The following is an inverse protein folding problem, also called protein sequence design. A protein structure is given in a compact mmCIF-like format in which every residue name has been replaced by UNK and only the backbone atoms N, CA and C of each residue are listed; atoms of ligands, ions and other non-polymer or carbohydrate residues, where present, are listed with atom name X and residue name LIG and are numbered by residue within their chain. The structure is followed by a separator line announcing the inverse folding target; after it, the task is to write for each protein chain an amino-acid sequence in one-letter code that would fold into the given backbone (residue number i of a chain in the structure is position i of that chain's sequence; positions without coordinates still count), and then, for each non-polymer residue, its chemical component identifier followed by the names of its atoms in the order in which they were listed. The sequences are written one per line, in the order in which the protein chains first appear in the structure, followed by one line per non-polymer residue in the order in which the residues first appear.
data_IF_478915737112
#
_entry.id   IF_478915737112
#
_cell.length_a   1.000
_cell.length_b   1.000
_cell.length_c   1.000
_cell.angle_alpha   90.00
_cell.angle_beta   90.00
_cell.angle_gamma   90.00
#
_symmetry.space_group_name_H-M   'P 1'
#
loop_
_entity.id
_entity.type
_entity.pdbx_description
1 polymer ?
#
# COMPACT_ATOMS: atom_id res chain seq x y z
N UNK A 1 54.80 47.28 -75.06
CA UNK A 1 54.82 47.63 -75.85
C UNK A 1 55.84 46.75 -76.99
N UNK A 2 56.10 45.45 -76.76
CA UNK A 2 57.13 44.64 -77.32
C UNK A 2 57.14 45.07 -78.89
N UNK A 3 55.62 44.68 -79.56
CA UNK A 3 56.13 44.97 -81.35
C UNK A 3 56.82 46.47 -81.84
N UNK A 4 56.71 47.17 -80.95
CA UNK A 4 57.35 48.44 -81.36
C UNK A 4 58.83 48.35 -80.91
N UNK A 5 59.42 47.79 -79.92
CA UNK A 5 60.37 47.31 -80.14
C UNK A 5 61.00 46.54 -81.18
N UNK A 6 60.23 45.46 -80.70
CA UNK A 6 60.84 44.61 -82.58
C UNK A 6 61.02 45.12 -83.94
N UNK A 7 59.81 45.97 -84.07
CA UNK A 7 60.03 47.09 -85.26
C UNK A 7 61.41 47.81 -85.30
N UNK A 8 61.24 48.70 -84.14
CA UNK A 8 62.90 49.50 -84.07
C UNK A 8 63.94 48.98 -84.02
N UNK A 9 64.12 47.52 -83.76
CA UNK A 9 65.32 46.36 -83.69
C UNK A 9 65.51 45.94 -85.36
N UNK A 10 64.44 45.84 -85.88
CA UNK A 10 64.42 45.04 -87.11
C UNK A 10 65.07 46.10 -88.56
N UNK A 11 64.30 47.50 -87.86
CA UNK A 11 64.61 48.78 -88.59
C UNK A 11 66.19 49.09 -88.67
N UNK A 12 66.55 48.93 -87.39
CA UNK A 12 67.95 49.58 -86.93
C UNK A 12 69.63 48.32 -87.96
N UNK A 13 69.05 46.92 -87.13
CA UNK A 13 69.41 45.85 -88.26
C UNK A 13 69.49 46.41 -89.48
N UNK A 14 68.03 46.58 -90.00
CA UNK A 14 68.20 46.42 -91.56
C UNK A 14 69.04 47.74 -92.43
N UNK A 15 68.91 48.63 -91.40
CA UNK A 15 69.79 50.15 -92.26
C UNK A 15 71.12 49.76 -91.76
N UNK A 16 71.30 49.46 -90.38
CA UNK A 16 72.76 49.33 -90.64
C UNK A 16 73.47 48.38 -91.50
N UNK A 17 72.97 47.27 -92.38
CA UNK A 17 73.55 46.32 -92.98
C UNK A 17 73.47 47.14 -94.51
N UNK A 18 72.18 47.87 -94.47
CA UNK A 18 72.22 48.58 -95.94
C UNK A 18 73.61 49.76 -95.93
N UNK A 19 73.81 50.51 -95.04
CA UNK A 19 74.88 51.18 -94.86
C UNK A 19 76.08 50.88 -94.19
N UNK A 20 76.65 50.06 -93.86
CA UNK A 20 77.66 49.55 -94.04
C UNK A 20 78.18 48.62 -94.81
N UNK A 21 77.57 47.55 -95.25
CA UNK A 21 77.90 46.80 -96.13
C UNK A 21 77.25 46.56 -97.41
N UNK A 22 77.27 47.81 -98.10
CA UNK A 22 76.33 48.23 -99.05
C UNK A 22 75.78 46.98 -99.60
N UNK A 23 74.96 46.15 -98.93
CA UNK A 23 74.29 44.49 -99.00
C UNK A 23 72.89 46.00 -100.51
N UNK A 24 72.73 44.87 -101.07
CA UNK A 24 71.93 44.80 -101.87
C UNK A 24 70.36 45.35 -101.20
N UNK A 25 69.62 46.46 -101.70
CA UNK A 25 68.14 46.40 -100.78
C UNK A 25 67.71 45.76 -100.40
N UNK A 26 67.33 44.37 -101.36
CA UNK A 26 66.59 43.27 -101.00
C UNK A 26 67.08 42.36 -99.96
N UNK A 27 68.67 42.27 -99.85
CA UNK A 27 69.21 41.15 -98.49
C UNK A 27 69.18 41.67 -97.19
N UNK A 28 69.14 43.29 -97.32
CA UNK A 28 69.03 44.26 -96.09
C UNK A 28 67.61 44.26 -95.25
N UNK A 29 66.75 44.35 -96.20
CA UNK A 29 65.02 44.11 -96.02
C UNK A 29 64.77 42.33 -95.15
N UNK A 30 65.22 41.63 -96.11
CA UNK A 30 64.85 40.22 -95.29
C UNK A 30 65.93 40.21 -94.08
N UNK A 31 67.14 40.80 -93.70
CA UNK A 31 67.63 40.70 -92.81
C UNK A 31 67.47 40.92 -91.54
N UNK A 32 66.82 42.53 -91.89
CA UNK A 32 65.91 43.73 -90.97
C UNK A 32 64.04 42.63 -90.51
N UNK A 33 63.50 41.79 -91.59
CA UNK A 33 62.43 41.11 -91.40
C UNK A 33 62.83 39.75 -90.50
N UNK A 34 64.10 39.10 -90.78
CA UNK A 34 64.35 37.47 -89.53
C UNK A 34 64.85 38.23 -88.59
N UNK A 35 65.47 39.73 -88.41
CA UNK A 35 66.06 40.60 -87.03
C UNK A 35 64.84 40.15 -86.28
N UNK A 36 63.92 40.94 -87.15
CA UNK A 36 62.59 41.13 -86.42
C UNK A 36 61.71 40.18 -85.37
N UNK A 37 61.69 39.24 -86.07
CA UNK A 37 60.83 37.69 -85.81
C UNK A 37 61.43 37.23 -84.66
N UNK A 38 62.89 36.63 -84.51
CA UNK A 38 63.90 36.59 -83.97
C UNK A 38 63.61 36.72 -82.31
N UNK A 39 63.13 38.24 -82.59
CA UNK A 39 63.38 38.95 -81.10
C UNK A 39 61.98 39.11 -80.63
N UNK A 40 60.85 39.11 -81.68
CA UNK A 40 59.09 38.66 -81.16
C UNK A 40 59.29 36.98 -80.54
N UNK A 41 59.40 36.67 -81.45
CA UNK A 41 59.08 34.83 -81.22
C UNK A 41 59.04 34.48 -79.70
N UNK A 42 60.65 34.64 -79.02
CA UNK A 42 60.63 34.08 -77.73
C UNK A 42 60.21 34.76 -76.68
N UNK A 43 59.72 35.99 -76.91
CA UNK A 43 58.93 37.24 -76.12
C UNK A 43 57.44 36.27 -76.19
N UNK A 44 57.28 36.23 -77.09
CA UNK A 44 55.59 36.06 -77.39
C UNK A 44 55.57 35.01 -76.56
N UNK A 45 56.37 33.74 -76.86
CA UNK A 45 56.11 32.38 -76.47
C UNK A 45 55.94 32.87 -74.73
N UNK A 46 57.11 33.38 -73.69
CA UNK A 46 57.08 33.30 -72.57
C UNK A 46 55.70 34.27 -72.13
N UNK A 47 55.07 34.70 -72.89
CA UNK A 47 54.16 35.93 -72.13
C UNK A 47 52.69 35.07 -72.24
N UNK A 48 52.31 34.00 -73.56
CA UNK A 48 51.84 32.55 -73.85
C UNK A 48 51.97 31.63 -72.51
N UNK A 49 52.96 31.79 -72.53
CA UNK A 49 53.43 30.47 -71.21
C UNK A 49 52.88 31.06 -69.42
N UNK A 50 53.04 32.17 -69.79
CA UNK A 50 52.20 32.79 -68.29
C UNK A 50 50.79 33.13 -68.25
N UNK A 51 50.73 33.48 -69.53
CA UNK A 51 48.74 33.47 -69.68
C UNK A 51 48.23 32.27 -69.68
N UNK A 52 48.76 31.14 -69.60
CA UNK A 52 48.24 29.36 -70.03
C UNK A 52 48.53 29.08 -68.40
N UNK A 53 49.72 29.54 -67.38
CA UNK A 53 49.85 28.76 -65.91
C UNK A 53 49.07 29.75 -65.38
N UNK A 54 48.30 31.12 -65.39
CA UNK A 54 47.31 32.04 -64.73
C UNK A 54 46.21 31.14 -65.16
N UNK A 55 45.39 31.25 -66.05
CA UNK A 55 44.54 30.66 -66.14
C UNK A 55 44.39 28.74 -66.19
N UNK A 56 45.20 28.25 -66.16
CA UNK A 56 45.16 26.88 -65.55
C UNK A 56 45.18 27.04 -64.23
N UNK A 57 45.89 27.72 -63.35
CA UNK A 57 45.65 28.18 -61.82
C UNK A 57 44.34 28.63 -61.42
N UNK A 58 43.55 29.62 -62.19
CA UNK A 58 42.39 29.70 -62.40
C UNK A 58 41.63 28.77 -62.52
N UNK A 59 41.19 28.23 -63.71
CA UNK A 59 40.97 26.87 -63.46
C UNK A 59 40.78 25.67 -62.63
N UNK A 60 41.88 25.67 -62.05
CA UNK A 60 42.25 24.57 -60.71
C UNK A 60 41.21 25.10 -59.61
N UNK A 61 41.50 26.63 -59.41
CA UNK A 61 41.03 27.24 -58.37
C UNK A 61 39.46 27.25 -58.59
N UNK A 62 38.73 27.54 -59.62
CA UNK A 62 37.58 27.38 -59.72
C UNK A 62 36.90 26.34 -59.53
N UNK A 63 37.44 25.27 -60.41
CA UNK A 63 37.15 23.80 -59.59
C UNK A 63 37.33 23.03 -58.60
N UNK A 64 38.37 23.31 -57.75
CA UNK A 64 38.14 22.88 -55.90
C UNK A 64 36.75 24.25 -55.51
N UNK A 65 36.72 25.47 -55.93
CA UNK A 65 35.65 26.09 -55.10
C UNK A 65 34.14 25.49 -55.71
N UNK A 66 34.23 24.94 -57.14
CA UNK A 66 33.13 24.19 -57.56
C UNK A 66 32.77 23.00 -56.75
N UNK A 67 33.91 22.33 -56.20
CA UNK A 67 33.55 20.93 -55.50
C UNK A 67 33.49 21.67 -54.01
N UNK A 68 33.69 22.67 -53.53
CA UNK A 68 33.23 23.10 -52.39
C UNK A 68 31.84 23.72 -51.81
N UNK A 69 31.52 23.90 -53.05
CA UNK A 69 30.02 24.64 -53.36
C UNK A 69 29.07 23.04 -53.82
N UNK A 70 29.57 22.29 -54.01
CA UNK A 70 28.66 21.02 -54.19
C UNK A 70 28.72 20.26 -53.00
N UNK A 71 30.17 20.35 -52.07
CA UNK A 71 29.74 19.83 -50.79
C UNK A 71 28.84 20.56 -49.97
N UNK A 72 28.78 21.79 -49.67
CA UNK A 72 28.08 22.60 -48.70
C UNK A 72 26.61 22.37 -49.29
N UNK A 73 26.26 21.87 -50.95
CA UNK A 73 24.97 22.49 -51.20
C UNK A 73 24.67 20.59 -50.73
N UNK A 74 25.41 20.04 -50.26
CA UNK A 74 25.32 18.43 -50.01
C UNK A 74 24.71 18.30 -48.51
N UNK A 75 25.50 19.18 -47.93
CA UNK A 75 25.21 19.32 -46.21
C UNK A 75 24.29 20.00 -45.94
N UNK A 76 23.75 20.98 -47.01
CA UNK A 76 22.81 21.90 -46.68
C UNK A 76 21.16 20.81 -46.80
N UNK A 77 21.15 20.15 -48.16
CA UNK A 77 20.44 19.31 -48.14
C UNK A 77 20.28 18.01 -47.04
N UNK A 78 21.56 17.73 -46.44
CA UNK A 78 21.70 16.46 -45.62
C UNK A 78 20.41 17.55 -44.10
N UNK A 79 21.29 18.75 -44.06
CA UNK A 79 20.24 19.25 -42.73
C UNK A 79 18.93 19.24 -42.80
N UNK A 80 18.80 20.12 -43.81
CA UNK A 80 17.19 20.09 -44.74
C UNK A 80 16.23 18.69 -44.19
N UNK A 81 16.69 17.62 -44.36
CA UNK A 81 16.45 16.41 -44.35
C UNK A 81 16.77 15.90 -42.47
N UNK A 82 17.26 16.46 -42.23
CA UNK A 82 17.15 16.17 -40.70
C UNK A 82 16.68 17.06 -40.00
N UNK A 83 16.04 18.31 -40.49
CA UNK A 83 14.77 19.11 -39.92
C UNK A 83 13.53 18.46 -40.15
N UNK A 84 12.91 18.03 -40.95
CA UNK A 84 11.92 17.87 -41.54
C UNK A 84 12.49 16.52 -40.28
N UNK A 85 12.82 15.20 -40.35
CA UNK A 85 12.60 14.43 -39.58
C UNK A 85 12.53 14.62 -38.07
N UNK A 86 13.06 15.50 -37.68
CA UNK A 86 13.22 16.25 -35.96
C UNK A 86 11.91 17.04 -36.34
N UNK A 87 11.24 17.47 -37.02
CA UNK A 87 9.53 18.33 -37.07
C UNK A 87 8.73 17.15 -36.91
N UNK A 88 8.94 16.06 -38.20
CA UNK A 88 8.27 15.10 -37.76
C UNK A 88 7.74 14.41 -36.43
N UNK A 89 9.67 13.95 -36.03
CA UNK A 89 9.58 13.57 -34.36
C UNK A 89 8.82 14.58 -33.34
N UNK A 90 9.10 15.70 -33.53
CA UNK A 90 8.54 16.50 -32.57
C UNK A 90 6.99 16.52 -32.52
N UNK A 91 6.69 16.24 -33.84
CA UNK A 91 5.15 16.32 -33.58
C UNK A 91 4.29 15.64 -33.28
N UNK A 92 5.14 14.35 -33.69
CA UNK A 92 4.69 12.77 -33.20
C UNK A 92 5.06 12.95 -31.71
N UNK A 93 6.00 13.18 -30.96
CA UNK A 93 5.62 13.65 -29.33
C UNK A 93 4.67 14.44 -29.00
N UNK A 94 4.43 15.62 -29.55
CA UNK A 94 3.59 16.00 -29.06
C UNK A 94 1.73 15.62 -29.14
N UNK A 95 1.64 15.02 -30.34
CA UNK A 95 0.25 14.12 -30.53
C UNK A 95 0.47 13.27 -29.38
N UNK A 96 1.33 12.57 -28.87
CA UNK A 96 1.45 11.43 -27.71
C UNK A 96 1.73 12.04 -26.26
N UNK A 97 2.30 13.30 -26.17
CA UNK A 97 1.99 14.21 -24.78
C UNK A 97 0.52 14.86 -25.06
N UNK A 98 -0.53 15.03 -25.85
CA UNK A 98 -1.47 15.80 -25.92
C UNK A 98 -2.45 14.56 -25.63
N UNK A 99 -2.42 13.37 -25.93
CA UNK A 99 -2.79 11.80 -25.95
C UNK A 99 -2.46 11.52 -24.69
N UNK A 100 -1.57 11.44 -23.82
CA UNK A 100 -1.37 11.55 -22.55
C UNK A 100 -1.62 12.59 -21.43
N UNK A 101 -1.62 13.81 -21.52
CA UNK A 101 -2.54 14.37 -20.99
C UNK A 101 -4.17 14.24 -21.22
N UNK A 102 -4.65 13.99 -22.27
CA UNK A 102 -5.83 13.58 -22.28
C UNK A 102 -6.43 12.88 -21.46
N UNK A 103 -5.53 11.38 -21.67
CA UNK A 103 -6.11 10.29 -21.18
C UNK A 103 -5.53 10.60 -19.44
N UNK A 104 -4.45 10.97 -19.05
CA UNK A 104 -3.89 11.00 -17.55
C UNK A 104 -4.40 11.83 -16.96
N UNK A 105 -4.95 13.38 -16.96
CA UNK A 105 -5.32 13.98 -16.83
C UNK A 105 -6.72 13.45 -15.92
N UNK A 106 -7.36 13.06 -16.97
CA UNK A 106 -8.85 12.90 -16.12
C UNK A 106 -8.78 11.53 -15.72
N UNK A 107 -8.07 10.21 -15.54
CA UNK A 107 -7.83 8.99 -14.79
C UNK A 107 -7.81 9.45 -13.87
N UNK A 108 -6.33 10.60 -13.33
CA UNK A 108 -5.89 10.94 -12.12
C UNK A 108 -7.12 11.71 -11.38
N UNK A 109 -8.18 12.67 -12.13
CA UNK A 109 -9.37 13.22 -11.98
C UNK A 109 -10.20 12.15 -11.14
N UNK A 110 -10.58 10.79 -12.17
CA UNK A 110 -11.38 10.31 -11.50
C UNK A 110 -10.88 9.36 -10.79
N UNK A 111 -9.66 8.91 -10.32
CA UNK A 111 -8.98 8.34 -9.33
C UNK A 111 -9.33 9.13 -7.55
N UNK A 112 -9.28 10.48 -8.21
CA UNK A 112 -9.24 11.65 -6.82
C UNK A 112 -10.83 11.46 -6.43
N UNK A 113 -11.39 11.40 -7.15
CA UNK A 113 -13.10 11.48 -7.06
C UNK A 113 -13.39 10.03 -6.10
N UNK A 114 -12.72 8.80 -7.00
CA UNK A 114 -13.10 7.76 -6.40
C UNK A 114 -12.57 7.62 -4.96
N UNK A 115 -11.91 8.01 -4.84
CA UNK A 115 -10.94 8.62 -3.27
C UNK A 115 -11.66 9.08 -2.51
N UNK A 116 -11.86 10.50 -3.29
CA UNK A 116 -12.62 11.50 -2.30
C UNK A 116 -13.99 10.14 -1.23
N UNK A 117 -15.22 9.89 -2.56
CA UNK A 117 -15.84 9.08 -2.57
C UNK A 117 -15.98 7.50 -1.03
N UNK A 118 -14.45 7.00 -1.56
CA UNK A 118 -13.98 6.07 -0.24
C UNK A 118 -13.84 6.88 1.30
N UNK A 119 -13.42 7.82 1.01
CA UNK A 119 -13.21 8.43 2.10
C UNK A 119 -14.04 9.07 3.10
N UNK A 120 -15.20 9.66 2.22
CA UNK A 120 -16.86 9.79 2.96
C UNK A 120 -17.30 8.73 2.95
N UNK A 121 -17.46 7.68 2.54
CA UNK A 121 -17.88 6.41 3.17
C UNK A 121 -17.25 6.03 4.25
N UNK A 122 -15.87 5.98 4.17
CA UNK A 122 -15.31 5.55 5.87
C UNK A 122 -15.02 6.23 6.90
N UNK A 123 -15.16 7.81 6.24
CA UNK A 123 -16.22 8.78 7.64
C UNK A 123 -17.08 8.60 8.26
N UNK A 124 -18.26 8.06 6.97
CA UNK A 124 -20.01 7.76 7.65
C UNK A 124 -19.34 6.67 8.49
N UNK A 125 -19.01 5.37 7.93
CA UNK A 125 -18.49 4.40 8.75
C UNK A 125 -18.13 4.51 10.28
N UNK A 126 -16.93 5.48 10.20
CA UNK A 126 -16.30 5.86 11.44
C UNK A 126 -17.10 6.44 12.58
N UNK A 127 -18.47 7.23 11.98
CA UNK A 127 -19.45 8.20 12.72
C UNK A 127 -20.40 7.28 13.32
N UNK A 128 -20.64 6.01 12.49
CA UNK A 128 -21.41 4.81 13.30
C UNK A 128 -20.73 4.37 13.83
N UNK A 129 -19.37 3.70 13.75
CA UNK A 129 -18.75 2.91 15.12
C UNK A 129 -18.37 3.82 16.30
N UNK A 130 -17.98 4.93 15.88
CA UNK A 130 -18.21 6.27 17.28
C UNK A 130 -19.88 6.03 17.95
N UNK A 131 -20.70 6.30 17.33
CA UNK A 131 -21.98 5.82 18.02
C UNK A 131 -21.75 4.77 18.90
N UNK A 132 -21.71 3.60 18.38
CA UNK A 132 -21.60 2.07 18.96
C UNK A 132 -21.14 2.21 20.08
N UNK A 133 -19.56 2.27 20.00
CA UNK A 133 -18.88 2.49 21.14
C UNK A 133 -19.25 3.42 22.01
N UNK A 134 -19.85 4.76 21.93
CA UNK A 134 -20.63 5.52 22.93
C UNK A 134 -21.49 4.77 23.61
N UNK A 135 -22.48 3.96 22.47
CA UNK A 135 -23.68 3.20 23.24
C UNK A 135 -23.04 2.01 24.11
N UNK A 136 -22.13 1.32 23.83
CA UNK A 136 -20.97 0.33 24.31
C UNK A 136 -21.11 0.41 26.09
N UNK A 137 -20.24 1.97 25.86
CA UNK A 137 -19.83 2.17 27.54
C UNK A 137 -20.45 3.20 27.75
N UNK A 138 -21.49 3.64 27.43
CA UNK A 138 -23.20 3.44 28.51
C UNK A 138 -23.38 2.27 28.95
N UNK A 139 -23.72 1.05 27.82
CA UNK A 139 -23.94 -0.28 28.85
C UNK A 139 -23.39 -0.58 29.69
N UNK A 140 -21.78 -0.66 29.02
CA UNK A 140 -20.85 -1.26 30.46
C UNK A 140 -21.03 -0.15 31.49
N UNK A 141 -20.81 1.07 31.84
CA UNK A 141 -21.46 1.63 33.29
C UNK A 141 -22.62 1.54 33.56
N UNK A 142 -23.71 1.12 32.78
CA UNK A 142 -24.86 1.21 33.45
C UNK A 142 -24.60 -0.84 34.63
N UNK A 143 -24.16 -1.77 33.45
CA UNK A 143 -23.74 -2.94 33.65
C UNK A 143 -22.55 -3.06 35.56
N UNK A 144 -21.94 -1.56 35.37
CA UNK A 144 -21.02 -1.39 36.30
C UNK A 144 -21.58 -1.03 37.22
N UNK A 145 -23.21 -0.18 37.70
CA UNK A 145 -23.97 0.34 38.55
C UNK A 145 -24.58 -0.79 38.60
N UNK A 146 -25.05 -1.83 37.73
CA UNK A 146 -25.78 -3.01 38.35
C UNK A 146 -25.31 -4.10 39.09
N UNK A 147 -23.79 -4.28 38.79
CA UNK A 147 -22.77 -5.22 39.62
C UNK A 147 -22.86 -4.76 40.94
N UNK A 148 -22.68 -3.28 41.05
CA UNK A 148 -22.33 -2.54 42.91
C UNK A 148 -23.15 -2.35 43.43
N UNK A 149 -24.68 -2.46 42.51
CA UNK A 149 -25.77 -2.69 43.36
C UNK A 149 -26.27 -3.76 43.99
N UNK A 150 -26.32 -4.59 42.93
CA UNK A 150 -25.88 -6.10 43.23
C UNK A 150 -25.48 -6.72 44.42
N UNK A 151 -23.75 -6.74 44.70
CA UNK A 151 -22.91 -6.73 45.56
C UNK A 151 -23.50 -6.41 46.74
N UNK A 152 -23.63 -4.90 46.91
CA UNK A 152 -24.39 -4.17 48.26
C UNK A 152 -25.32 -5.51 48.65
N UNK A 153 -26.33 -5.44 48.01
CA UNK A 153 -27.35 -6.47 48.65
C UNK A 153 -26.92 -7.89 48.62
N UNK A 154 -25.69 -8.12 48.01
CA UNK A 154 -25.46 -9.68 48.67
C UNK A 154 -24.83 -9.54 49.70
N UNK A 155 -24.42 -8.44 50.23
CA UNK A 155 -23.46 -7.71 51.47
C UNK A 155 -24.61 -8.04 52.87
N UNK A 156 -25.21 -7.11 52.59
CA UNK A 156 -26.81 -6.80 53.19
C UNK A 156 -27.58 -8.48 53.66
N UNK A 157 -27.35 -8.83 52.87
CA UNK A 157 -28.35 -10.56 52.92
C UNK A 157 -27.47 -11.59 53.27
N UNK A 158 -26.03 -11.11 53.08
CA UNK A 158 -25.33 -11.86 54.10
C UNK A 158 -25.11 -11.46 55.30
N UNK A 159 -25.00 -10.27 55.46
CA UNK A 159 -25.73 -9.51 56.73
C UNK A 159 -26.75 -9.97 57.83
N UNK A 160 -27.74 -9.98 57.10
CA UNK A 160 -28.73 -10.73 57.55
C UNK A 160 -29.11 -12.03 57.69
N UNK A 161 -28.58 -12.80 56.87
CA UNK A 161 -27.76 -14.46 57.46
C UNK A 161 -27.11 -14.81 58.57
N UNK A 162 -25.98 -14.02 58.70
CA UNK A 162 -25.02 -13.84 59.62
C UNK A 162 -26.00 -13.62 61.50
N UNK A 163 -26.19 -12.56 60.87
CA UNK A 163 -27.48 -12.01 62.21
C UNK A 163 -28.30 -13.32 62.72
N UNK A 164 -29.49 -13.94 61.44
CA UNK A 164 -29.91 -14.63 61.91
C UNK A 164 -29.34 -15.89 62.47
N UNK A 165 -28.02 -16.52 61.73
CA UNK A 165 -27.16 -17.50 62.30
C UNK A 165 -27.20 -17.18 63.53
N UNK A 166 -26.90 -16.05 63.75
CA UNK A 166 -26.13 -15.48 65.51
C UNK A 166 -27.24 -15.66 66.29
N UNK A 167 -28.45 -15.35 65.82
CA UNK A 167 -30.01 -15.36 66.75
C UNK A 167 -30.19 -17.06 66.75
N UNK A 168 -30.25 -17.69 65.64
CA UNK A 168 -30.60 -18.70 65.99
C UNK A 168 -29.49 -19.74 67.02
N UNK A 169 -28.59 -19.67 66.83
CA UNK A 169 -27.01 -19.83 67.46
C UNK A 169 -27.54 -19.45 68.80
N UNK A 170 -27.52 -18.43 69.48
CA UNK A 170 -27.99 -18.12 70.58
C UNK A 170 -29.59 -18.73 71.29
N UNK A 171 -30.31 -18.54 70.58
CA UNK A 171 -31.62 -19.60 71.01
C UNK A 171 -31.47 -21.16 70.86
N UNK A 172 -31.09 -21.95 70.15
CA UNK A 172 -30.50 -23.02 70.30
C UNK A 172 -29.73 -23.23 71.50
N UNK A 173 -28.18 -22.60 71.74
CA UNK A 173 -27.38 -22.71 72.82
C UNK A 173 -28.56 -22.37 74.13
N UNK A 174 -29.74 -21.60 74.07
CA UNK A 174 -30.30 -21.33 75.44
C UNK A 174 -31.27 -22.45 75.67
N UNK A 175 -31.63 -23.05 74.39
CA UNK A 175 -32.54 -24.03 74.50
C UNK A 175 -32.54 -25.31 75.31
N UNK A 176 -31.01 -25.78 74.81
CA UNK A 176 -29.92 -26.35 75.18
C UNK A 176 -30.26 -26.51 76.49
N UNK A 177 -29.59 -25.55 77.03
CA UNK A 177 -29.40 -25.24 78.24
C UNK A 177 -30.36 -25.28 79.07
N UNK A 178 -31.68 -24.95 78.24
CA UNK A 178 -33.02 -24.96 79.13
C UNK A 178 -33.26 -26.43 79.66
N UNK A 179 -33.18 -26.98 78.67
CA UNK A 179 -33.88 -28.82 78.25
C UNK A 179 -32.96 -29.64 78.92
N UNK A 180 -31.34 -28.76 79.24
CA UNK A 180 -30.09 -29.69 80.16
C UNK A 180 -30.94 -29.46 81.55
N UNK A 181 -31.44 -28.36 81.95
CA UNK A 181 -31.80 -28.13 83.43
C UNK A 181 -33.02 -28.29 83.84
N UNK A 182 -33.77 -28.81 82.80
CA UNK A 182 -35.48 -29.43 82.89
C UNK A 182 -34.73 -31.05 82.71
N UNK A 183 -33.96 -31.71 82.41
CA UNK A 183 -33.54 -32.94 82.46
C UNK A 183 -32.93 -32.72 84.04
N UNK A 184 -32.06 -32.41 84.04
CA UNK A 184 -31.39 -32.19 85.43
C UNK A 184 -32.29 -31.71 86.89
N UNK A 185 -33.49 -31.18 86.63
CA UNK A 185 -34.33 -30.84 87.21
C UNK A 185 -35.32 -31.80 87.35
N UNK A 186 -35.80 -32.61 86.48
CA UNK A 186 -36.82 -33.80 86.25
C UNK A 186 -36.08 -34.55 86.85
N UNK A 187 -34.74 -35.22 86.58
CA UNK A 187 -34.16 -36.32 86.84
C UNK A 187 -34.30 -35.83 88.62
N UNK A 188 -33.49 -35.05 89.18
CA UNK A 188 -33.41 -34.81 90.85
C UNK A 188 -35.39 -34.99 90.97
N UNK A 189 -36.27 -34.90 90.48
CA UNK A 189 -37.56 -34.82 91.34
C UNK A 189 -38.00 -36.49 90.53
N UNK A 190 -37.53 -37.13 90.18
CA UNK A 190 -38.00 -38.59 89.34
C UNK A 190 -37.01 -39.36 90.81
N UNK A 191 -35.54 -38.72 90.98
CA UNK A 191 -35.00 -39.46 92.23
C UNK A 191 -35.67 -38.98 93.53
N UNK A 192 -35.97 -37.97 93.61
CA UNK A 192 -37.11 -38.01 94.93
C UNK A 192 -38.37 -38.65 95.00
N UNK A 193 -39.25 -38.54 93.68
CA UNK A 193 -40.28 -39.32 93.33
C UNK A 193 -40.29 -41.07 93.45
N UNK A 194 -38.82 -41.75 92.99
CA UNK A 194 -38.41 -42.90 93.08
C UNK A 194 -38.50 -43.23 95.03
N UNK A 195 -37.23 -42.23 95.52
CA UNK A 195 -36.86 -42.69 96.75
C UNK A 195 -38.24 -42.25 97.32
N UNK A 196 -39.37 -41.63 97.32
CA UNK A 196 -40.88 -41.22 97.97
C UNK A 196 -41.43 -42.71 97.61
N UNK A 197 -41.26 -43.28 96.45
CA UNK A 197 -41.97 -44.55 96.18
C UNK A 197 -41.54 -46.00 96.40
N UNK A 198 -40.16 -45.80 96.89
CA UNK A 198 -39.40 -46.64 97.33
C UNK A 198 -39.77 -46.52 99.01
N UNK A 199 -40.06 -45.58 99.60
CA UNK A 199 -40.35 -45.33 100.94
C UNK A 199 -41.72 -45.75 101.22
N UNK A 200 -42.41 -45.40 100.11
CA UNK A 200 -44.21 -46.07 100.31
C UNK A 200 -43.98 -47.29 99.95
N UNK A 201 -43.34 -48.23 99.14
CA UNK A 201 -43.39 -49.45 98.31
C UNK A 201 -42.96 -50.28 99.56
N UNK A 202 -41.68 -49.56 100.55
CA UNK A 202 -41.50 -50.30 101.67
C UNK A 202 -41.99 -50.48 102.68
N UNK A 203 -43.37 -49.56 102.68
CA UNK A 203 -44.72 -49.30 103.63
C UNK A 203 -45.98 -49.85 103.54
N UNK A 204 -46.34 -50.83 102.91
CA UNK A 204 -47.71 -51.38 101.75
C UNK A 204 -46.97 -52.41 102.08
N UNK A 205 -47.84 -53.39 102.39
CA UNK A 205 -47.62 -55.12 101.79
C UNK A 205 -48.21 -55.59 100.70
N UNK A 206 -47.50 -56.69 99.92
CA UNK A 206 -48.60 -57.17 98.81
C UNK A 206 -49.56 -57.61 98.70
N UNK A 207 -50.22 -57.40 97.44
CA UNK A 207 -51.09 -58.46 96.93
C UNK A 207 -51.85 -57.73 95.76
N UNK A 208 -51.00 -57.62 94.51
CA UNK A 208 -51.58 -58.16 93.33
C UNK A 208 -52.91 -58.27 92.90
N UNK A 209 -52.81 -57.63 91.95
CA UNK A 209 -53.99 -57.61 90.39
C UNK A 209 -53.35 -57.49 89.14
N UNK A 210 -53.09 -57.44 88.18
CA UNK A 210 -52.48 -57.28 86.35
C UNK A 210 -53.46 -57.75 85.84
N UNK A 211 -53.81 -56.49 85.69
CA UNK A 211 -55.57 -56.43 84.47
C UNK A 211 -54.75 -56.00 83.01
N UNK A 212 -54.43 -56.79 82.16
CA UNK A 212 -54.40 -56.79 80.82
C UNK A 212 -55.68 -56.61 79.67
N UNK A 213 -55.64 -54.88 79.06
CA UNK A 213 -56.44 -54.97 78.05
C UNK A 213 -56.30 -54.74 77.30
N UNK A 214 -56.92 -55.34 75.94
CA UNK A 214 -56.24 -55.27 74.47
C UNK A 214 -57.32 -54.07 74.07
N UNK A 215 -56.66 -53.75 72.63
CA UNK A 215 -57.24 -52.88 71.81
C UNK A 215 -56.39 -52.51 70.65
N UNK A 216 -56.96 -53.53 69.52
CA UNK A 216 -56.79 -53.42 68.17
C UNK A 216 -57.14 -51.89 67.65
N UNK A 217 -56.40 -51.18 66.81
CA UNK A 217 -56.79 -50.76 65.43
C UNK A 217 -56.29 -51.11 63.97
N UNK A 218 -56.99 -51.37 63.25
CA UNK A 218 -57.12 -52.03 61.87
C UNK A 218 -56.74 -50.45 60.99
N UNK A 219 -55.56 -51.23 60.38
CA UNK A 219 -55.58 -49.85 59.10
C UNK A 219 -54.87 -50.62 57.90
N UNK A 220 -54.74 -51.87 57.25
CA UNK A 220 -54.35 -52.32 55.97
C UNK A 220 -54.99 -51.81 54.76
N UNK A 221 -53.97 -50.76 54.62
CA UNK A 221 -54.24 -50.48 53.23
C UNK A 221 -52.74 -50.69 52.34
N UNK A 222 -52.41 -51.60 51.44
CA UNK A 222 -51.58 -51.99 50.59
C UNK A 222 -50.82 -50.84 49.70
N UNK A 223 -49.81 -51.35 49.26
CA UNK A 223 -48.87 -51.23 47.76
C UNK A 223 -49.98 -51.01 46.74
N UNK A 224 -49.21 -50.09 45.71
CA UNK A 224 -49.48 -50.24 44.20
C UNK A 224 -50.59 -49.48 44.30
N UNK A 225 -50.09 -48.07 43.84
CA UNK A 225 -50.20 -47.35 42.49
C UNK A 225 -49.35 -47.00 41.68
N UNK A 226 -49.22 -47.56 40.77
CA UNK A 226 -48.34 -46.87 39.26
C UNK A 226 -48.23 -45.61 39.14
N UNK A 227 -46.95 -45.23 38.94
CA UNK A 227 -46.13 -43.96 37.60
C UNK A 227 -47.50 -43.47 36.87
N UNK A 228 -47.55 -42.30 36.67
CA UNK A 228 -48.03 -41.90 35.53
C UNK A 228 -47.31 -39.86 36.09
N UNK A 229 -46.50 -39.68 36.12
CA UNK A 229 -45.65 -38.38 35.42
C UNK A 229 -45.96 -37.80 34.16
N UNK A 230 -46.69 -36.65 33.87
CA UNK A 230 -46.82 -36.36 32.92
C UNK A 230 -45.42 -35.55 32.31
N UNK A 231 -45.01 -35.53 30.89
CA UNK A 231 -43.54 -35.50 30.01
C UNK A 231 -44.32 -34.22 29.58
N UNK A 232 -43.24 -33.19 29.73
CA UNK A 232 -43.27 -32.22 28.69
C UNK A 232 -42.74 -31.75 27.80
N UNK A 233 -42.81 -31.85 26.38
CA UNK A 233 -42.43 -31.79 25.45
C UNK A 233 -40.64 -31.15 24.62
N UNK A 234 -40.24 -31.46 24.12
CA UNK A 234 -38.84 -31.35 23.74
C UNK A 234 -38.50 -30.21 23.01
N UNK A 235 -37.25 -29.27 23.81
CA UNK A 235 -36.61 -28.07 23.53
C UNK A 235 -35.98 -28.63 22.28
N UNK A 236 -36.09 -27.86 20.63
CA UNK A 236 -35.37 -27.76 20.18
C UNK A 236 -33.48 -27.76 20.37
N UNK A 237 -32.76 -29.35 20.26
CA UNK A 237 -31.57 -28.60 20.13
C UNK A 237 -31.02 -27.83 18.96
N UNK A 238 -30.63 -26.84 19.19
CA UNK A 238 -29.62 -25.75 18.30
C UNK A 238 -28.46 -26.10 17.57
N UNK A 239 -28.40 -27.49 17.35
CA UNK A 239 -27.04 -27.93 16.91
C UNK A 239 -25.47 -26.05 16.60
N UNK A 240 -24.95 -25.91 18.20
CA UNK A 240 -23.83 -25.60 17.72
C UNK A 240 -22.81 -26.06 17.26
N UNK A 241 -23.21 -25.69 16.07
CA UNK A 241 -22.11 -25.89 15.07
C UNK A 241 -20.46 -25.62 15.20
N UNK A 242 -19.72 -26.79 15.62
CA UNK A 242 -18.45 -26.30 15.90
C UNK A 242 -17.38 -25.57 15.36
N UNK A 243 -16.95 -24.95 16.63
CA UNK A 243 -16.14 -23.32 16.23
C UNK A 243 -14.81 -23.62 15.31
N UNK A 244 -14.89 -22.73 14.25
CA UNK A 244 -14.56 -22.78 13.08
C UNK A 244 -12.80 -22.22 13.72
N UNK A 245 -12.35 -23.95 13.46
CA UNK A 245 -10.89 -23.46 13.38
C UNK A 245 -10.21 -22.68 12.03
N UNK A 246 -10.58 -21.45 11.85
CA UNK A 246 -9.90 -20.96 10.41
C UNK A 246 -7.82 -21.68 10.43
N UNK A 247 -7.99 -22.49 9.53
CA UNK A 247 -7.08 -22.85 8.87
C UNK A 247 -6.21 -22.23 8.42
N UNK A 248 -4.75 -21.62 9.23
CA UNK A 248 -3.85 -20.99 8.90
C UNK A 248 -3.06 -21.06 7.75
N UNK A 249 -3.85 -21.87 6.27
CA UNK A 249 -3.36 -22.05 5.31
C UNK A 249 -3.98 -20.93 4.12
N UNK A 250 -4.79 -20.23 4.26
CA UNK A 250 -5.83 -19.63 3.48
C UNK A 250 -5.61 -18.22 3.38
N UNK A 251 -4.52 -17.68 4.59
CA UNK A 251 -3.75 -16.05 4.43
C UNK A 251 -2.27 -16.17 3.61
N UNK A 252 -2.12 -17.40 3.72
CA UNK A 252 -0.03 -17.21 2.85
C UNK A 252 -0.70 -17.17 1.55
N UNK A 253 -1.68 -17.43 1.15
CA UNK A 253 -1.64 -17.27 -0.80
C UNK A 253 -2.38 -16.01 -0.95
N UNK A 254 -2.63 -14.46 -0.23
CA UNK A 254 -2.89 -13.36 -0.66
C UNK A 254 -1.86 -12.75 -0.34
N UNK A 255 -0.39 -13.09 -0.40
CA UNK A 255 0.71 -11.97 -1.14
C UNK A 255 1.21 -12.26 -2.25
N UNK A 256 1.27 -10.74 -2.85
CA UNK A 256 1.47 -10.62 -3.78
C UNK A 256 3.25 -11.33 -3.70
N UNK A 257 3.82 -11.78 -5.28
CA UNK A 257 5.21 -12.87 -5.15
C UNK A 257 6.30 -11.51 -5.80
N UNK A 258 5.77 -9.84 -5.36
CA UNK A 258 7.38 -9.01 -5.42
C UNK A 258 8.25 -9.05 -4.59
N UNK A 259 7.92 -9.85 -3.36
CA UNK A 259 9.18 -9.87 -2.20
C UNK A 259 9.97 -10.78 -2.15
N UNK A 260 10.04 -11.83 -2.79
CA UNK A 260 11.35 -12.88 -2.63
C UNK A 260 12.34 -12.22 -3.70
#
# INVERSE_FOLDING_TARGET
MPRIRAILVGAFVGGFFLFELWASIPLSIGIGLTAMLAVDYPWQSSERRRMTRHAHDQTLRLQYSGQQVHALNQRLAQVEASLEDRQARLQNTLIELERRDTVGAPEARRLIDDQKETLDAQKQAMEEAQRLIRAQQSMLERLEQQTVDGHGRWEETLASLERMLANQANLSTGAQKHVLEEICEGNRELQRALTQVLSRLAMTPRSSEVHVTDSVVMGAVGHDVGQKTPTPPPIPVIDIGLPQRTSTETWLKALPEDLA
#
